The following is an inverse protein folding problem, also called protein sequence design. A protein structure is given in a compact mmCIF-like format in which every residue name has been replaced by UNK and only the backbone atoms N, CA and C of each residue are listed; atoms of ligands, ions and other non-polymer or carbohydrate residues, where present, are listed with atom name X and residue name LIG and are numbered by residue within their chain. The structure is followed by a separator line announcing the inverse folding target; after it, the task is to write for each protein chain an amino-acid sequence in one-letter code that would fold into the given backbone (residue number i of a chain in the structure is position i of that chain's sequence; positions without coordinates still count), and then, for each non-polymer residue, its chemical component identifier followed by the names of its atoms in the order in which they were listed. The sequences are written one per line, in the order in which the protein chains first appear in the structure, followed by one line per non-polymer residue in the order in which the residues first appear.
data_IF_407721698347
#
_entry.id   IF_407721698347
#
_cell.length_a   1.000
_cell.length_b   1.000
_cell.length_c   1.000
_cell.angle_alpha   90.00
_cell.angle_beta   90.00
_cell.angle_gamma   90.00
#
_symmetry.space_group_name_H-M   'P 1'
#
loop_
_entity.id
_entity.type
_entity.pdbx_description
1 polymer ?
#
# COMPACT_ATOMS: atom_id res chain seq x y z
N UNK A 1 26.16 -23.00 16.15
CA UNK A 1 26.55 -23.53 15.10
C UNK A 1 26.87 -22.33 13.82
N UNK A 2 27.73 -22.05 13.25
CA UNK A 2 28.47 -21.55 12.37
C UNK A 2 26.87 -20.89 11.10
N UNK A 3 27.16 -19.33 11.37
CA UNK A 3 26.37 -19.11 10.49
C UNK A 3 27.31 -17.55 9.90
N UNK A 4 26.87 -17.23 8.46
CA UNK A 4 27.52 -16.07 7.83
C UNK A 4 26.88 -15.34 7.35
N UNK A 5 26.69 -14.07 7.95
CA UNK A 5 26.14 -12.87 7.26
C UNK A 5 25.75 -12.63 5.85
N UNK A 6 24.76 -12.31 5.46
CA UNK A 6 23.64 -12.12 4.29
C UNK A 6 23.55 -10.58 3.61
N UNK A 7 23.54 -9.86 4.96
CA UNK A 7 23.17 -8.46 4.58
C UNK A 7 24.46 -7.59 4.87
N UNK A 8 24.62 -6.54 3.83
CA UNK A 8 25.90 -5.98 3.63
C UNK A 8 25.97 -5.25 4.72
N UNK A 9 24.90 -4.84 5.94
CA UNK A 9 25.21 -4.66 7.21
C UNK A 9 24.27 -4.71 8.33
N UNK A 10 24.91 -5.65 9.16
CA UNK A 10 23.72 -6.16 10.03
C UNK A 10 23.93 -6.04 11.21
N UNK A 11 22.88 -5.38 12.07
CA UNK A 11 23.25 -5.06 13.40
C UNK A 11 23.04 -6.10 14.25
N UNK A 12 23.83 -5.69 15.31
CA UNK A 12 23.89 -6.76 16.83
C UNK A 12 23.27 -5.89 17.66
N UNK A 13 22.76 -6.55 18.73
CA UNK A 13 21.54 -5.72 19.64
C UNK A 13 22.26 -6.27 21.26
N UNK A 14 21.75 -5.45 22.37
CA UNK A 14 21.38 -6.32 23.58
C UNK A 14 20.38 -6.93 23.39
N UNK A 15 19.42 -6.75 22.57
CA UNK A 15 18.03 -7.53 23.27
C UNK A 15 17.68 -7.96 21.43
N UNK A 16 16.85 -9.30 21.76
CA UNK A 16 16.08 -9.66 20.54
C UNK A 16 14.60 -8.90 20.16
N UNK A 17 15.28 -7.39 19.66
CA UNK A 17 14.33 -6.61 19.18
C UNK A 17 14.33 -5.67 18.31
N UNK A 18 14.30 -5.14 17.02
CA UNK A 18 14.37 -3.91 16.76
C UNK A 18 14.75 -2.37 17.56
N UNK A 19 13.81 -2.12 18.23
CA UNK A 19 13.68 -0.61 19.05
C UNK A 19 15.20 -0.52 20.14
N UNK A 20 15.79 0.16 19.92
CA UNK A 20 17.24 0.25 20.96
C UNK A 20 18.44 0.56 20.29
N UNK A 21 19.43 1.06 20.74
CA UNK A 21 20.63 1.54 20.22
C UNK A 21 21.61 0.41 19.87
N UNK A 22 21.77 -0.08 18.27
CA UNK A 22 23.03 -1.74 18.26
C UNK A 22 24.04 -0.93 19.26
N UNK A 23 24.21 -2.18 19.79
CA UNK A 23 25.77 -2.55 20.00
C UNK A 23 26.95 -2.19 19.21
N UNK A 24 26.52 -2.67 17.49
CA UNK A 24 27.49 -1.86 16.48
C UNK A 24 27.11 -2.96 15.43
N UNK A 25 27.71 -3.34 14.47
CA UNK A 25 27.83 -3.83 12.83
C UNK A 25 28.29 -4.54 12.61
N UNK A 26 28.09 -5.88 11.77
CA UNK A 26 28.64 -6.93 10.81
C UNK A 26 28.55 -6.61 9.66
N UNK A 27 29.64 -6.80 8.86
CA UNK A 27 29.70 -6.60 7.45
C UNK A 27 29.42 -8.06 6.96
N UNK A 28 28.87 -7.83 5.07
CA UNK A 28 28.44 -9.49 4.96
C UNK A 28 29.67 -10.30 5.05
N UNK A 29 29.10 -11.45 4.46
CA UNK A 29 30.19 -12.75 5.02
C UNK A 29 31.14 -12.64 6.29
N UNK A 30 30.90 -12.13 7.42
CA UNK A 30 30.81 -12.61 8.26
C UNK A 30 30.69 -13.38 9.15
N UNK A 31 31.23 -14.36 9.32
CA UNK A 31 31.15 -15.28 10.02
C UNK A 31 30.82 -15.38 11.87
N UNK A 32 29.68 -15.52 12.41
CA UNK A 32 29.09 -15.88 13.52
C UNK A 32 28.72 -17.53 14.28
N UNK A 33 29.03 -17.44 15.40
CA UNK A 33 28.88 -18.84 16.52
C UNK A 33 27.44 -18.52 17.09
N UNK A 34 26.20 -19.15 16.17
CA UNK A 34 24.64 -19.07 17.06
C UNK A 34 24.69 -20.04 18.11
N UNK A 35 24.54 -19.38 19.33
CA UNK A 35 24.51 -20.36 20.72
C UNK A 35 22.69 -20.74 20.73
N UNK A 36 22.22 -19.80 20.26
CA UNK A 36 20.69 -20.30 20.35
C UNK A 36 19.69 -19.48 19.52
N UNK A 37 18.37 -19.47 19.11
CA UNK A 37 17.35 -18.98 18.02
C UNK A 37 16.35 -18.93 18.86
N UNK A 38 15.72 -18.07 19.28
CA UNK A 38 14.33 -17.08 19.63
C UNK A 38 13.63 -16.43 18.78
N UNK A 39 12.52 -16.72 18.25
CA UNK A 39 11.57 -15.75 17.75
C UNK A 39 12.12 -15.02 16.52
N UNK A 40 13.22 -15.51 15.79
CA UNK A 40 14.03 -14.76 14.37
C UNK A 40 14.95 -14.29 15.03
N UNK A 41 15.76 -14.73 15.84
CA UNK A 41 16.87 -13.68 16.46
C UNK A 41 17.82 -14.79 16.56
N UNK A 42 19.28 -14.91 16.23
CA UNK A 42 20.50 -15.27 17.11
C UNK A 42 20.95 -15.07 18.21
N UNK A 43 20.97 -15.33 18.84
CA UNK A 43 22.57 -15.55 20.12
C UNK A 43 23.61 -15.67 19.71
N UNK A 44 24.71 -14.68 19.59
CA UNK A 44 25.79 -14.77 19.60
C UNK A 44 27.09 -14.44 20.41
N UNK A 45 27.84 -15.46 21.08
CA UNK A 45 28.99 -15.07 22.09
C UNK A 45 29.06 -13.92 21.24
N UNK A 46 29.74 -12.73 22.67
CA UNK A 46 30.92 -11.59 22.18
C UNK A 46 32.15 -11.47 23.08
N UNK A 47 33.00 -11.69 23.21
CA UNK A 47 34.04 -11.80 23.68
C UNK A 47 34.24 -10.30 24.90
N UNK A 48 35.47 -9.85 25.31
CA UNK A 48 35.51 -9.71 26.07
C UNK A 48 36.12 -7.91 25.97
N UNK A 49 36.38 -7.75 24.58
CA UNK A 49 37.18 -6.52 23.31
C UNK A 49 36.65 -6.59 22.60
N UNK A 50 35.56 -6.21 22.10
CA UNK A 50 34.64 -5.97 20.96
C UNK A 50 35.04 -6.86 19.57
N UNK A 51 35.12 -8.34 20.08
CA UNK A 51 35.50 -9.30 18.66
C UNK A 51 34.34 -10.07 19.06
N UNK A 52 33.87 -10.61 18.17
CA UNK A 52 32.71 -11.59 17.69
C UNK A 52 33.77 -12.76 17.06
N UNK A 53 34.09 -13.26 17.83
CA UNK A 53 34.78 -15.10 16.75
C UNK A 53 35.67 -14.43 15.39
N UNK A 54 36.39 -13.51 15.61
CA UNK A 54 37.35 -12.82 14.67
C UNK A 54 36.92 -12.59 13.28
N UNK A 55 35.75 -11.48 13.88
CA UNK A 55 34.92 -10.42 12.56
C UNK A 55 35.13 -9.29 13.29
N UNK A 56 35.40 -8.33 12.12
CA UNK A 56 35.61 -6.85 12.16
C UNK A 56 34.20 -6.47 12.61
N UNK A 57 33.93 -5.58 13.82
CA UNK A 57 33.01 -5.12 14.18
C UNK A 57 33.12 -3.60 14.47
N UNK A 58 31.96 -2.71 14.08
CA UNK A 58 31.51 -1.49 13.85
C UNK A 58 31.22 -1.29 15.37
N UNK A 59 31.59 -0.62 16.21
CA UNK A 59 31.06 -0.27 17.26
C UNK A 59 30.09 1.54 17.25
N UNK A 60 28.92 0.77 18.04
CA UNK A 60 28.01 1.96 17.01
C UNK A 60 27.68 2.64 18.96
N UNK A 61 28.40 2.33 19.87
CA UNK A 61 28.52 2.93 21.39
C UNK A 61 29.37 3.48 22.06
N UNK A 62 29.62 4.71 22.55
CA UNK A 62 30.62 5.00 22.80
C UNK A 62 30.98 4.24 24.23
N UNK A 63 32.37 3.62 23.53
CA UNK A 63 33.33 2.81 24.86
C UNK A 63 32.40 2.59 25.84
N UNK A 64 31.59 1.47 25.77
CA UNK A 64 31.34 0.46 27.13
C UNK A 64 32.68 0.15 27.90
N UNK A 65 32.62 0.67 28.94
CA UNK A 65 33.33 -0.06 29.96
C UNK A 65 33.79 -2.25 30.33
N UNK A 66 31.87 -2.46 29.84
CA UNK A 66 32.09 -3.91 29.60
C UNK A 66 30.85 -4.06 28.85
N UNK A 67 31.42 -4.92 27.38
CA UNK A 67 30.24 -5.54 26.50
C UNK A 67 29.74 -6.92 27.47
N UNK A 68 28.08 -6.69 26.72
CA UNK A 68 27.24 -8.42 27.71
C UNK A 68 28.23 -9.19 26.74
N UNK A 69 28.11 -10.33 27.20
CA UNK A 69 28.76 -11.60 27.36
C UNK A 69 27.76 -12.11 25.90
N UNK A 70 26.72 -11.54 25.33
CA UNK A 70 26.41 -12.45 24.40
C UNK A 70 25.20 -11.01 23.58
N UNK A 71 25.33 -11.11 22.66
CA UNK A 71 24.34 -10.41 21.56
C UNK A 71 23.48 -10.89 20.86
N UNK A 72 22.21 -10.14 20.06
CA UNK A 72 21.52 -10.49 19.41
C UNK A 72 21.48 -10.09 17.60
N UNK A 73 21.26 -10.83 16.81
CA UNK A 73 21.54 -10.80 15.55
C UNK A 73 20.07 -10.85 14.89
N UNK A 74 19.52 -10.67 13.69
CA UNK A 74 17.92 -10.94 13.04
C UNK A 74 18.54 -12.22 12.38
N UNK A 75 18.10 -13.42 13.12
CA UNK A 75 17.77 -14.89 11.84
C UNK A 75 18.00 -14.71 10.65
N UNK A 76 17.04 -13.33 10.12
CA UNK A 76 16.41 -13.47 8.72
C UNK A 76 17.82 -13.31 7.76
N UNK A 77 18.64 -12.42 8.39
CA UNK A 77 20.07 -12.04 7.38
C UNK A 77 21.58 -13.02 8.08
N UNK A 78 20.91 -14.02 8.08
CA UNK A 78 22.11 -14.70 7.92
C UNK A 78 21.86 -16.28 7.26
N UNK A 79 22.54 -17.52 7.52
CA UNK A 79 22.47 -18.74 6.62
C UNK A 79 23.71 -19.54 7.07
N UNK A 80 23.10 -20.91 7.62
CA UNK A 80 24.30 -21.59 8.28
C UNK A 80 25.66 -22.11 7.16
N UNK A 81 26.64 -21.98 7.51
CA UNK A 81 28.05 -21.93 6.81
C UNK A 81 27.82 -23.40 6.58
N UNK A 82 28.33 -23.69 5.45
CA UNK A 82 28.18 -24.88 4.30
C UNK A 82 27.34 -25.25 3.35
N UNK A 83 25.87 -24.58 3.91
CA UNK A 83 24.88 -24.15 2.59
C UNK A 83 25.25 -23.45 1.64
N UNK A 84 25.39 -23.82 0.19
CA UNK A 84 25.43 -22.87 -1.05
C UNK A 84 24.88 -21.76 -0.64
N UNK A 85 24.83 -20.09 -0.81
CA UNK A 85 24.19 -18.96 -1.04
C UNK A 85 22.63 -20.38 -1.86
N UNK A 86 21.44 -19.82 -0.97
CA UNK A 86 20.23 -20.27 -1.75
C UNK A 86 19.85 -19.17 -2.77
N UNK A 87 20.26 -19.33 -3.50
CA UNK A 87 20.61 -18.43 -5.53
C UNK A 87 19.00 -17.36 -4.98
N UNK A 88 18.89 -16.58 -4.99
CA UNK A 88 17.75 -15.67 -4.86
C UNK A 88 16.33 -16.26 -5.65
N UNK A 89 15.48 -16.93 -5.11
CA UNK A 89 14.75 -17.56 -5.99
C UNK A 89 14.27 -16.35 -7.40
N UNK A 90 14.82 -17.41 -8.90
CA UNK A 90 15.01 -16.42 -9.60
C UNK A 90 13.82 -15.40 -9.85
N UNK A 91 14.15 -14.27 -9.86
CA UNK A 91 12.79 -13.51 -10.33
C UNK A 91 11.88 -14.40 -11.28
N UNK A 92 10.61 -14.39 -11.39
CA UNK A 92 9.75 -14.61 -12.39
C UNK A 92 10.03 -14.24 -13.25
N UNK A 93 10.44 -15.01 -14.34
CA UNK A 93 11.00 -14.40 -16.16
C UNK A 93 9.99 -13.10 -16.26
N UNK A 94 10.43 -11.53 -15.79
CA UNK A 94 9.81 -10.67 -16.49
C UNK A 94 8.99 -11.54 -17.64
N UNK A 95 7.60 -11.12 -18.09
CA UNK A 95 7.28 -12.15 -19.14
C UNK A 95 7.45 -11.22 -20.35
N UNK A 96 7.93 -11.81 -21.36
CA UNK A 96 8.63 -11.00 -22.83
C UNK A 96 7.32 -9.87 -22.91
N UNK A 97 6.10 -10.15 -22.62
CA UNK A 97 5.08 -9.06 -22.86
C UNK A 97 4.52 -8.72 -21.49
N UNK A 98 4.65 -7.68 -20.71
CA UNK A 98 4.16 -6.83 -19.75
C UNK A 98 2.24 -6.71 -20.03
N UNK A 99 2.01 -7.77 -20.06
CA UNK A 99 0.52 -7.35 -20.68
C UNK A 99 -0.31 -6.36 -19.38
N UNK A 100 -0.77 -5.18 -20.40
CA UNK A 100 -1.79 -4.25 -19.71
C UNK A 100 -2.70 -4.77 -19.07
N UNK A 101 -2.82 -5.25 -17.89
CA UNK A 101 -4.49 -5.18 -16.92
C UNK A 101 -5.60 -4.04 -17.24
N UNK A 102 -6.65 -4.11 -17.10
CA UNK A 102 -7.82 -3.57 -17.48
C UNK A 102 -7.79 -2.62 -16.46
N UNK A 103 -8.21 -1.63 -16.39
CA UNK A 103 -8.60 -0.75 -15.18
C UNK A 103 -9.95 -0.79 -15.10
N UNK A 104 -10.00 -1.01 -13.89
CA UNK A 104 -11.59 -0.90 -13.68
C UNK A 104 -12.50 0.01 -12.70
N UNK A 105 -13.32 0.40 -13.32
CA UNK A 105 -13.56 2.11 -12.62
C UNK A 105 -15.19 2.06 -13.05
N UNK A 106 -15.46 2.63 -11.53
CA UNK A 106 -16.81 3.03 -11.40
C UNK A 106 -16.76 3.97 -10.14
N UNK A 107 -17.75 3.50 -8.87
CA UNK A 107 -18.12 4.48 -7.54
C UNK A 107 -18.06 4.13 -6.45
N UNK A 108 -17.35 5.02 -5.46
CA UNK A 108 -18.04 4.79 -4.22
C UNK A 108 -18.85 4.81 -3.17
N UNK A 109 -19.80 4.19 -3.15
CA UNK A 109 -21.30 3.97 -2.82
C UNK A 109 -21.81 4.00 -1.38
N UNK A 110 -20.37 4.56 -0.86
CA UNK A 110 -20.98 3.96 0.70
C UNK A 110 -21.40 2.97 1.14
N UNK A 111 -22.08 2.99 2.19
CA UNK A 111 -23.17 1.99 2.77
C UNK A 111 -24.62 1.44 1.74
N UNK A 112 -24.60 2.28 0.54
CA UNK A 112 -25.58 2.01 -0.12
C UNK A 112 -25.64 1.18 -1.24
N UNK A 113 -26.49 0.03 -1.05
CA UNK A 113 -26.19 -1.01 -2.22
C UNK A 113 -27.14 -0.81 -3.20
N UNK A 114 -28.33 0.30 -2.97
CA UNK A 114 -28.74 0.35 -4.06
C UNK A 114 -28.43 1.47 -4.75
N UNK A 115 -27.44 2.37 -4.42
CA UNK A 115 -26.60 3.29 -5.46
C UNK A 115 -25.90 2.52 -6.40
N UNK A 116 -24.73 1.60 -5.30
CA UNK A 116 -23.93 0.81 -5.97
C UNK A 116 -24.70 -0.28 -7.12
N UNK A 117 -26.00 -0.86 -7.45
CA UNK A 117 -26.86 -1.40 -8.69
C UNK A 117 -26.60 -0.62 -9.65
N UNK A 118 -27.30 0.69 -9.00
CA UNK A 118 -27.53 2.03 -10.11
C UNK A 118 -26.31 2.00 -10.61
N UNK A 119 -24.75 2.47 -9.84
CA UNK A 119 -23.46 2.59 -10.48
C UNK A 119 -23.04 1.29 -11.79
N UNK A 120 -23.68 -0.01 -10.87
CA UNK A 120 -23.54 -1.12 -12.22
C UNK A 120 -24.16 -1.20 -13.30
N UNK A 121 -25.71 -0.83 -13.31
CA UNK A 121 -26.38 -0.48 -14.54
C UNK A 121 -26.11 0.65 -15.17
N UNK A 122 -25.17 1.61 -14.93
CA UNK A 122 -24.66 2.77 -15.56
C UNK A 122 -23.87 2.08 -16.58
N UNK A 123 -22.65 1.22 -16.06
CA UNK A 123 -21.36 0.36 -16.81
C UNK A 123 -20.43 0.55 -15.74
N UNK A 124 -20.64 0.82 -14.57
CA UNK A 124 -19.25 1.06 -13.77
C UNK A 124 -18.86 -0.49 -13.45
N UNK A 125 -17.34 -0.66 -13.50
CA UNK A 125 -17.06 -2.25 -13.61
C UNK A 125 -16.54 -2.16 -11.95
N UNK A 126 -16.16 -1.07 -11.41
CA UNK A 126 -16.17 -1.38 -10.09
C UNK A 126 -17.22 -0.51 -9.09
N UNK A 127 -17.05 -1.38 -7.23
CA UNK A 127 -18.23 -0.08 -6.47
C UNK A 127 -17.22 -0.65 -5.15
N UNK A 128 -17.43 0.79 -4.57
CA UNK A 128 -16.73 0.97 -2.75
C UNK A 128 -17.70 0.62 -2.39
N UNK A 129 -17.98 -0.37 -1.09
CA UNK A 129 -19.14 -0.69 -0.58
C UNK A 129 -18.22 -0.46 1.03
N UNK A 130 -19.01 -0.04 1.67
CA UNK A 130 -18.53 0.50 3.31
C UNK A 130 -19.56 -0.23 4.30
N UNK A 131 -19.07 -1.26 4.78
CA UNK A 131 -19.69 -1.94 6.05
C UNK A 131 -20.74 -3.03 5.90
N UNK A 132 -21.17 -2.98 4.42
CA UNK A 132 -22.29 -3.81 4.50
C UNK A 132 -21.56 -4.89 3.26
N UNK A 133 -20.97 -5.22 4.09
CA UNK A 133 -20.04 -7.06 3.10
C UNK A 133 -20.68 -8.03 2.79
N UNK A 134 -21.69 -8.85 3.75
CA UNK A 134 -22.35 -10.03 3.27
C UNK A 134 -23.31 -9.11 1.91
N UNK A 135 -23.71 -8.70 1.41
CA UNK A 135 -24.64 -7.90 0.88
C UNK A 135 -23.67 -7.89 -0.54
N UNK A 136 -22.17 -7.42 -0.65
CA UNK A 136 -21.31 -7.44 -1.41
C UNK A 136 -21.61 -8.51 -2.56
N UNK A 137 -21.47 -9.54 -2.16
CA UNK A 137 -21.11 -10.55 -2.53
C UNK A 137 -22.31 -10.92 -4.20
N UNK A 138 -23.23 -10.82 -3.90
CA UNK A 138 -24.47 -10.63 -4.82
C UNK A 138 -23.96 -9.42 -5.90
N UNK A 139 -23.50 -8.34 -5.81
CA UNK A 139 -22.82 -7.27 -6.18
C UNK A 139 -21.62 -7.79 -7.27
N UNK A 140 -20.84 -8.53 -6.87
CA UNK A 140 -19.81 -9.42 -7.76
C UNK A 140 -20.60 -10.11 -8.74
N UNK A 141 -21.35 -11.27 -8.47
CA UNK A 141 -22.84 -11.81 -9.52
C UNK A 141 -21.92 -10.68 -11.01
N UNK A 142 -22.76 -9.92 -10.27
CA UNK A 142 -22.78 -9.04 -12.29
C UNK A 142 -21.64 -8.73 -13.07
N UNK A 143 -20.22 -9.45 -12.31
CA UNK A 143 -19.00 -8.96 -13.06
C UNK A 143 -18.51 -8.21 -12.82
N UNK A 144 -19.24 -6.91 -11.45
CA UNK A 144 -17.96 -5.76 -10.92
C UNK A 144 -17.17 -6.22 -10.17
N UNK A 145 -15.65 -5.99 -9.90
CA UNK A 145 -14.90 -5.59 -8.39
C UNK A 145 -15.78 -4.70 -7.50
N UNK A 146 -15.57 -5.32 -6.31
CA UNK A 146 -15.87 -4.64 -5.10
C UNK A 146 -14.86 -4.31 -4.35
N UNK A 147 -14.69 -3.03 -3.92
CA UNK A 147 -13.78 -2.38 -2.84
C UNK A 147 -14.35 -2.79 -1.40
N UNK A 148 -14.21 -3.24 -0.65
CA UNK A 148 -14.56 -3.62 0.89
C UNK A 148 -13.96 -2.74 1.85
N UNK A 149 -15.13 -1.81 2.29
CA UNK A 149 -14.27 -0.81 3.28
C UNK A 149 -14.86 -1.08 4.96
N UNK A 150 -14.11 -1.15 5.76
CA UNK A 150 -15.01 -0.61 6.99
C UNK A 150 -14.88 0.18 7.93
N UNK A 151 -15.57 1.12 8.01
CA UNK A 151 -15.43 2.07 8.77
C UNK A 151 -15.78 1.49 10.23
N UNK A 152 -14.85 2.01 10.75
CA UNK A 152 -14.66 1.60 12.49
C UNK A 152 -15.10 3.10 13.34
N UNK A 153 -16.06 3.56 14.39
CA UNK A 153 -16.08 4.55 14.76
C UNK A 153 -15.18 5.51 15.87
N UNK A 154 -14.00 4.55 16.13
CA UNK A 154 -12.83 4.61 16.73
C UNK A 154 -11.63 4.11 16.53
N UNK A 155 -10.30 4.59 16.57
CA UNK A 155 -9.05 3.94 16.41
C UNK A 155 -8.86 2.50 16.75
N UNK A 156 -9.10 1.34 16.14
CA UNK A 156 -8.46 0.36 16.82
C UNK A 156 -7.77 -0.11 17.49
N UNK A 157 -7.57 -0.95 18.45
CA UNK A 157 -6.60 -1.76 18.63
C UNK A 157 -5.35 -2.47 17.84
N UNK A 158 -4.26 -2.66 18.09
CA UNK A 158 -3.60 -3.50 17.16
C UNK A 158 -3.98 -4.97 17.67
N UNK A 159 -4.89 -5.35 16.47
CA UNK A 159 -5.18 -6.67 16.61
C UNK A 159 -4.24 -7.51 16.05
N UNK A 160 -4.83 -8.79 16.87
CA UNK A 160 -3.86 -9.87 15.95
C UNK A 160 -4.29 -10.29 14.55
N UNK A 161 -3.43 -11.07 14.38
CA UNK A 161 -4.21 -11.82 12.56
C UNK A 161 -6.16 -12.48 12.24
N UNK A 162 -6.13 -12.95 13.47
CA UNK A 162 -7.65 -13.58 13.63
C UNK A 162 -8.84 -12.39 14.02
N UNK A 163 -8.29 -11.96 15.04
CA UNK A 163 -9.12 -10.59 15.14
C UNK A 163 -9.49 -9.47 14.00
N UNK A 164 -8.47 -9.58 13.51
CA UNK A 164 -8.55 -8.89 11.92
C UNK A 164 -9.56 -9.30 11.23
N UNK A 165 -9.48 -10.56 11.01
CA UNK A 165 -10.29 -11.58 10.17
C UNK A 165 -11.81 -11.53 10.63
N UNK A 166 -12.22 -11.55 11.72
CA UNK A 166 -13.57 -11.70 12.49
C UNK A 166 -14.02 -10.05 12.24
N UNK A 167 -13.39 -8.99 12.73
CA UNK A 167 -13.18 -7.46 12.30
C UNK A 167 -13.89 -7.27 10.46
N UNK A 168 -12.89 -8.13 9.64
CA UNK A 168 -13.13 -7.74 7.95
C UNK A 168 -13.95 -8.68 7.00
N UNK A 169 -14.16 -9.56 7.84
CA UNK A 169 -14.48 -11.15 6.96
C UNK A 169 -16.53 -11.29 7.24
N UNK A 170 -16.92 -10.98 8.07
CA UNK A 170 -17.92 -10.69 8.48
C UNK A 170 -18.79 -12.37 8.14
N UNK A 171 -17.97 -13.16 8.10
CA UNK A 171 -18.30 -14.06 8.02
C UNK A 171 -17.93 -15.08 7.16
N UNK A 172 -16.53 -14.65 6.18
CA UNK A 172 -15.51 -15.67 5.49
C UNK A 172 -15.72 -15.86 4.28
N UNK A 173 -15.92 -14.73 3.39
CA UNK A 173 -15.85 -14.73 1.97
C UNK A 173 -14.74 -14.16 1.37
N UNK A 174 -13.82 -15.27 0.53
CA UNK A 174 -12.33 -14.54 -0.48
C UNK A 174 -13.07 -14.17 -1.47
N UNK A 175 -11.75 -13.40 -2.17
CA UNK A 175 -11.58 -12.86 -3.42
C UNK A 175 -11.87 -10.84 -2.93
N UNK A 176 -11.75 -10.30 -4.37
CA UNK A 176 -12.11 -8.75 -4.07
C UNK A 176 -11.34 -8.20 -3.52
N UNK A 177 -11.41 -6.58 -3.57
CA UNK A 177 -9.96 -5.69 -2.52
C UNK A 177 -11.16 -5.66 -1.42
N UNK A 178 -10.08 -5.02 -0.70
CA UNK A 178 -10.50 -4.23 1.18
C UNK A 178 -9.35 -3.28 1.27
N UNK A 179 -10.19 -2.20 1.71
CA UNK A 179 -9.34 -0.78 2.03
C UNK A 179 -9.08 -1.11 2.88
N UNK A 180 -7.88 -0.41 3.20
CA UNK A 180 -7.53 -0.17 4.61
C UNK A 180 -8.11 0.30 5.79
N UNK A 181 -7.96 0.01 7.31
CA UNK A 181 -8.94 0.21 8.20
C UNK A 181 -8.71 1.72 8.58
N UNK A 182 -7.56 2.36 8.62
CA UNK A 182 -7.39 3.75 8.61
C UNK A 182 -7.93 4.20 7.20
N UNK A 183 -8.53 5.40 6.78
CA UNK A 183 -9.06 6.27 5.70
C UNK A 183 -8.09 7.26 6.07
N UNK A 184 -7.44 7.76 5.22
CA UNK A 184 -6.47 8.76 5.32
C UNK A 184 -6.09 9.04 6.58
N UNK A 185 -5.50 10.51 6.85
CA UNK A 185 -5.02 10.56 8.11
C UNK A 185 -6.04 10.54 9.53
N UNK A 186 -7.24 9.88 9.73
CA UNK A 186 -7.96 9.74 10.66
C UNK A 186 -7.42 9.55 12.22
N UNK A 187 -6.80 8.40 12.00
CA UNK A 187 -6.55 8.25 13.60
C UNK A 187 -4.82 7.88 13.80
N UNK A 188 -3.98 7.71 12.68
CA UNK A 188 -3.05 7.32 12.01
C UNK A 188 -2.22 8.38 11.48
N UNK A 189 -1.70 9.48 11.63
CA UNK A 189 -1.12 9.97 9.95
C UNK A 189 -0.08 9.13 9.04
N UNK A 190 0.47 9.70 8.80
CA UNK A 190 1.91 9.30 7.61
C UNK A 190 2.50 10.59 7.36
N UNK A 191 2.68 11.38 8.25
CA UNK A 191 3.38 12.66 8.39
C UNK A 191 5.10 12.66 7.99
N UNK A 192 5.32 11.73 9.65
CA UNK A 192 6.62 11.28 9.73
C UNK A 192 6.43 9.68 9.50
N UNK A 193 8.16 9.61 9.73
CA UNK A 193 8.35 8.10 9.63
C UNK A 193 8.05 7.16 10.63
N UNK A 194 7.72 7.67 12.01
CA UNK A 194 7.20 6.85 12.97
C UNK A 194 5.59 6.92 13.08
N UNK A 195 4.97 7.69 12.43
CA UNK A 195 3.65 7.80 11.86
C UNK A 195 3.82 6.60 10.47
N UNK A 196 3.89 6.69 9.65
CA UNK A 196 4.31 5.66 8.61
C UNK A 196 4.73 4.33 9.13
N UNK A 197 6.01 3.89 9.84
CA UNK A 197 6.15 2.47 10.70
C UNK A 197 4.99 1.93 11.35
N UNK A 198 4.24 3.03 11.90
CA UNK A 198 3.23 2.09 13.08
C UNK A 198 1.76 2.19 12.28
N UNK A 199 1.37 2.61 11.54
CA UNK A 199 0.79 2.49 10.36
C UNK A 199 0.76 1.40 9.51
N UNK A 200 1.91 1.30 8.63
CA UNK A 200 2.54 -0.25 8.22
C UNK A 200 2.98 -1.56 9.37
N UNK A 201 2.36 -1.05 10.29
CA UNK A 201 2.86 -2.29 11.74
C UNK A 201 0.91 -3.27 11.38
N UNK A 202 0.06 -2.54 11.43
CA UNK A 202 -1.68 -3.09 10.87
C UNK A 202 -1.47 -3.68 9.59
N UNK A 203 -0.87 -2.88 8.55
CA UNK A 203 -0.87 -3.28 7.20
C UNK A 203 -0.15 -5.14 7.15
N UNK A 204 0.94 -5.17 7.55
CA UNK A 204 2.00 -6.36 7.18
C UNK A 204 1.50 -7.11 7.98
N UNK A 205 0.07 -6.96 9.23
CA UNK A 205 -0.49 -8.07 9.85
C UNK A 205 -1.55 -8.15 9.15
N UNK A 206 -2.13 -7.68 8.43
CA UNK A 206 -3.56 -7.75 7.81
C UNK A 206 -3.13 -8.08 6.07
N UNK A 207 -2.32 -7.84 5.21
CA UNK A 207 -2.79 -8.42 4.74
C UNK A 207 -2.42 -10.02 3.82
N UNK A 208 -1.36 -10.45 4.44
CA UNK A 208 -1.09 -11.86 4.27
C UNK A 208 -2.14 -12.76 5.11
N UNK A 209 -3.06 -12.20 5.79
CA UNK A 209 -3.87 -12.68 6.16
C UNK A 209 -5.24 -12.35 5.27
N UNK A 210 -5.52 -11.60 4.56
CA UNK A 210 -6.59 -11.59 3.33
C UNK A 210 -5.99 -11.93 2.38
N UNK A 211 -5.09 -12.06 1.89
CA UNK A 211 -4.45 -12.79 0.91
C UNK A 211 -4.38 -14.33 0.85
N UNK A 212 -4.34 -14.81 1.96
CA UNK A 212 -4.22 -16.68 2.44
C UNK A 212 -5.53 -16.87 2.47
N UNK A 213 -6.90 -15.99 2.07
CA UNK A 213 -8.32 -16.37 1.95
C UNK A 213 -8.61 -15.68 0.71
N UNK A 214 -7.28 -15.35 -0.56
CA UNK A 214 -7.88 -15.26 -1.51
C UNK A 214 -8.22 -13.93 -2.03
N UNK A 215 -8.35 -12.87 -0.97
CA UNK A 215 -8.26 -11.79 -1.04
C UNK A 215 -7.67 -10.72 -1.71
N UNK A 216 -7.55 -9.27 -2.08
CA UNK A 216 -6.35 -8.45 -1.81
C UNK A 216 -6.62 -7.61 -1.04
N UNK A 217 -5.66 -7.11 0.26
CA UNK A 217 -6.15 -5.75 1.08
C UNK A 217 -5.18 -4.58 0.35
N UNK A 218 -5.13 -3.46 0.30
CA UNK A 218 -5.21 -2.32 0.01
C UNK A 218 -4.18 -0.91 1.22
N UNK A 219 -3.15 -2.07 1.17
CA UNK A 219 -2.23 -1.37 2.48
C UNK A 219 -2.14 0.36 2.35
N UNK A 220 -2.26 1.40 3.40
CA UNK A 220 -1.84 3.04 3.77
C UNK A 220 -3.47 3.29 3.60
N UNK A 221 -3.57 3.53 2.56
CA UNK A 221 -4.38 4.64 2.14
C UNK A 221 -4.55 5.98 2.53
N UNK A 222 -4.03 6.40 1.55
CA UNK A 222 -2.83 7.74 1.56
C UNK A 222 -3.88 8.59 0.19
N UNK A 223 -4.18 9.67 0.87
CA UNK A 223 -4.40 10.79 0.98
C UNK A 223 -4.15 11.79 -0.43
N UNK A 224 -4.77 12.06 -1.49
CA UNK A 224 -3.65 12.84 -2.24
C UNK A 224 -3.07 13.84 -1.97
N UNK A 225 -1.38 13.89 -2.55
CA UNK A 225 -0.56 14.46 -2.16
C UNK A 225 0.51 14.73 -0.68
N UNK A 226 0.11 13.32 -0.40
CA UNK A 226 0.18 12.59 0.81
C UNK A 226 0.92 11.12 0.48
N UNK A 227 1.53 10.17 1.33
CA UNK A 227 3.01 10.99 2.07
C UNK A 227 3.57 11.91 1.53
N UNK A 228 4.38 13.00 1.84
CA UNK A 228 5.40 13.88 0.86
C UNK A 228 6.61 13.23 0.64
N UNK A 229 6.08 13.04 -0.66
CA UNK A 229 7.40 12.02 -1.48
C UNK A 229 8.75 12.33 -2.31
N UNK A 230 8.57 14.08 -1.25
CA UNK A 230 9.68 14.86 -2.03
C UNK A 230 10.64 14.84 -0.64
N UNK A 231 10.35 14.73 0.64
CA UNK A 231 11.08 14.25 1.62
C UNK A 231 11.87 12.50 1.60
N UNK A 232 13.28 12.51 1.60
CA UNK A 232 14.13 11.72 1.43
C UNK A 232 13.82 10.91 3.03
N UNK A 233 13.12 10.68 3.80
CA UNK A 233 12.83 10.66 5.03
C UNK A 233 11.37 9.83 5.14
N UNK A 234 10.90 10.52 4.55
CA UNK A 234 9.30 9.41 3.92
C UNK A 234 9.81 8.59 3.04
N UNK A 235 10.05 8.89 1.90
CA UNK A 235 10.49 7.57 0.75
C UNK A 235 11.52 6.67 1.57
N UNK A 236 12.43 6.84 2.40
CA UNK A 236 12.88 5.84 3.21
C UNK A 236 11.69 4.80 4.17
N UNK A 237 11.15 5.55 4.66
CA UNK A 237 10.13 5.30 5.68
C UNK A 237 9.17 4.18 4.92
N UNK A 238 8.55 4.39 3.64
CA UNK A 238 8.10 3.85 2.82
C UNK A 238 8.42 2.76 2.24
N UNK A 239 9.81 2.83 1.86
CA UNK A 239 11.28 2.15 1.85
C UNK A 239 11.17 0.70 2.57
N UNK A 240 11.10 1.52 3.60
CA UNK A 240 11.82 0.55 5.27
C UNK A 240 10.47 -0.46 5.49
N UNK A 241 9.07 0.33 5.64
CA UNK A 241 7.58 -0.35 6.24
C UNK A 241 7.06 -0.76 5.19
N UNK A 242 6.71 -0.28 3.90
CA UNK A 242 5.84 -0.89 3.23
C UNK A 242 5.91 -1.99 2.10
N UNK A 243 7.57 -1.43 1.45
CA UNK A 243 8.09 -2.08 0.17
C UNK A 243 7.95 -3.35 0.21
N UNK A 244 8.70 -3.90 1.24
CA UNK A 244 9.17 -5.49 1.44
C UNK A 244 7.85 -6.45 1.29
N UNK A 245 6.54 -5.87 2.06
CA UNK A 245 5.15 -6.60 1.93
C UNK A 245 4.66 -6.33 0.61
N UNK A 246 4.79 -5.33 -0.08
CA UNK A 246 4.69 -4.97 -1.35
C UNK A 246 4.80 -5.94 -2.02
N UNK A 247 6.06 -5.72 -2.41
CA UNK A 247 7.11 -6.98 -2.86
C UNK A 247 7.16 -8.45 -3.16
N UNK A 248 6.70 -9.11 -1.80
CA UNK A 248 6.37 -10.14 -1.65
C UNK A 248 5.00 -10.35 -2.01
N UNK A 249 3.66 -9.52 -2.33
CA UNK A 249 2.84 -9.74 -2.75
C UNK A 249 1.42 -9.95 -1.58
N UNK A 250 2.13 -9.39 -0.83
CA UNK A 250 1.04 -9.53 0.43
C UNK A 250 -0.02 -8.24 0.37
N UNK A 251 0.27 -7.28 -0.29
CA UNK A 251 -0.98 -6.62 -0.53
C UNK A 251 -0.78 -5.22 -1.61
N UNK A 252 -1.90 -4.75 -2.13
CA UNK A 252 -1.40 -3.53 -2.62
C UNK A 252 -1.42 -2.29 -2.20
N UNK A 253 -1.25 -1.15 -2.75
CA UNK A 253 -1.33 -0.10 -1.97
C UNK A 253 -2.85 0.58 -2.08
N UNK A 254 -3.57 1.31 -1.79
CA UNK A 254 -4.69 2.01 -1.34
C UNK A 254 -4.11 3.39 -1.20
N UNK A 255 -4.53 4.38 -2.52
CA UNK A 255 -4.33 5.48 -2.84
C UNK A 255 -5.12 6.18 -3.52
N UNK A 256 -5.56 7.69 -2.21
CA UNK A 256 -7.04 8.50 -2.68
C UNK A 256 -6.45 9.56 -3.92
N UNK A 257 -6.74 9.46 -4.86
CA UNK A 257 -6.27 10.15 -6.25
C UNK A 257 -7.55 11.45 -6.83
N UNK A 258 -7.41 12.50 -5.46
CA UNK A 258 -8.63 13.31 -5.89
C UNK A 258 -7.78 14.64 -6.95
N UNK A 259 -8.27 15.48 -7.80
CA UNK A 259 -7.69 16.68 -8.08
C UNK A 259 -7.87 17.52 -7.67
N UNK A 260 -6.83 18.46 -6.73
CA UNK A 260 -7.69 19.70 -6.06
C UNK A 260 -8.41 20.59 -7.10
N UNK A 261 -8.52 20.93 -8.15
CA UNK A 261 -9.61 21.71 -9.20
C UNK A 261 -9.17 20.82 -10.54
N UNK A 262 -10.61 20.34 -11.09
CA UNK A 262 -11.23 19.82 -12.29
C UNK A 262 -10.55 21.07 -13.24
N UNK A 263 -11.51 22.04 -13.18
CA UNK A 263 -11.38 22.95 -14.64
C UNK A 263 -10.59 24.63 -13.76
N UNK A 264 -10.35 25.41 -14.87
CA UNK A 264 -9.04 26.61 -14.05
C UNK A 264 -10.18 27.47 -14.58
N UNK A 265 -10.37 29.12 -13.73
CA UNK A 265 -11.83 29.89 -13.89
C UNK A 265 -11.55 29.96 -14.94
N UNK A 266 -11.16 29.84 -16.05
CA UNK A 266 -11.76 29.87 -17.60
C UNK A 266 -12.34 29.00 -18.33
N UNK A 267 -12.75 28.13 -17.99
CA UNK A 267 -13.01 26.51 -17.70
C UNK A 267 -12.36 25.87 -18.76
N UNK A 268 -10.98 25.58 -18.41
CA UNK A 268 -10.48 25.06 -19.01
C UNK A 268 -9.88 23.67 -18.22
N UNK A 269 -9.94 22.71 -19.08
CA UNK A 269 -9.62 21.34 -17.96
C UNK A 269 -8.75 21.36 -17.65
N UNK A 270 -8.21 21.14 -16.18
CA UNK A 270 -6.68 21.31 -16.15
C UNK A 270 -5.92 19.60 -15.55
N UNK A 271 -4.77 19.74 -16.17
CA UNK A 271 -3.95 18.51 -16.50
C UNK A 271 -3.73 17.56 -14.99
N UNK A 272 -4.21 16.32 -14.86
CA UNK A 272 -4.34 15.44 -14.16
C UNK A 272 -2.68 15.70 -13.73
N UNK A 273 -2.29 16.33 -12.53
CA UNK A 273 -0.76 16.18 -12.13
C UNK A 273 -0.60 15.27 -11.30
N UNK A 274 0.74 15.06 -11.51
CA UNK A 274 1.72 13.53 -11.05
C UNK A 274 1.66 13.89 -9.39
N UNK A 275 1.42 14.72 -8.73
CA UNK A 275 1.69 15.16 -7.50
C UNK A 275 0.04 14.71 -6.82
N UNK A 276 -1.48 14.85 -7.15
CA UNK A 276 -2.29 14.76 -7.06
C UNK A 276 -2.96 13.26 -7.59
N UNK A 277 -2.73 13.16 -8.52
CA UNK A 277 -3.50 12.53 -9.65
C UNK A 277 -2.44 10.99 -9.46
N UNK A 278 -1.35 10.99 -9.69
CA UNK A 278 -0.68 10.56 -10.02
C UNK A 278 0.67 9.66 -8.96
N UNK A 279 0.41 10.18 -7.72
CA UNK A 279 1.70 10.42 -6.54
C UNK A 279 2.23 8.71 -6.72
N UNK A 280 1.21 7.78 -6.94
CA UNK A 280 1.86 6.21 -6.46
C UNK A 280 2.69 6.09 -7.23
N UNK A 281 3.22 6.80 -8.10
CA UNK A 281 4.26 6.43 -8.91
C UNK A 281 5.99 6.63 -8.00
N UNK A 282 5.68 8.01 -7.37
CA UNK A 282 7.14 7.70 -6.52
C UNK A 282 7.18 6.79 -5.53
N UNK A 283 6.18 5.54 -5.41
CA UNK A 283 6.65 4.12 -4.05
C UNK A 283 7.54 3.60 -5.20
N UNK A 284 7.96 3.94 -6.70
CA UNK A 284 8.51 2.83 -7.82
C UNK A 284 9.91 3.22 -7.93
N UNK A 285 9.43 5.04 -7.98
CA UNK A 285 10.79 5.37 -8.60
C UNK A 285 11.37 6.26 -7.16
N UNK A 286 11.27 6.28 -6.45
CA UNK A 286 11.71 6.90 -5.21
C UNK A 286 11.83 5.92 -3.92
N UNK A 287 10.86 4.97 -3.63
CA UNK A 287 10.61 4.43 -2.51
C UNK A 287 10.69 2.51 -2.38
N UNK A 288 11.71 2.12 -3.66
CA UNK A 288 11.62 0.89 -4.03
C UNK A 288 10.92 -0.15 -3.68
N UNK A 289 9.84 -0.11 -4.38
CA UNK A 289 8.63 -0.88 -4.72
C UNK A 289 8.91 -1.32 -6.71
N UNK A 290 8.88 -2.69 -6.29
CA UNK A 290 9.07 -3.36 -7.70
C UNK A 290 7.51 -3.11 -8.65
N UNK A 291 8.10 -2.68 -9.67
CA UNK A 291 7.15 -1.96 -10.74
C UNK A 291 6.37 -3.21 -11.32
N UNK A 292 6.85 -4.52 -10.86
CA UNK A 292 6.40 -5.80 -11.53
C UNK A 292 4.77 -5.73 -11.53
N UNK A 293 4.28 -6.15 -13.17
CA UNK A 293 2.91 -5.73 -13.18
C UNK A 293 2.27 -6.99 -12.54
N UNK A 294 2.67 -8.15 -12.35
CA UNK A 294 2.37 -9.33 -11.67
C UNK A 294 1.68 -9.18 -10.70
N UNK A 295 2.33 -8.02 -9.84
CA UNK A 295 2.49 -7.78 -8.51
C UNK A 295 0.58 -7.10 -8.31
N UNK A 296 0.57 -6.84 -6.85
CA UNK A 296 -1.32 -6.69 -6.95
C UNK A 296 -1.47 -4.99 -7.20
N UNK A 297 -0.82 -4.23 -7.19
CA UNK A 297 -0.67 -2.92 -7.72
C UNK A 297 -1.12 -1.87 -6.51
N UNK A 298 -2.02 -0.94 -7.60
CA UNK A 298 -2.61 0.39 -6.70
C UNK A 298 -3.57 0.16 -6.89
N UNK A 299 -4.47 0.51 -5.68
CA UNK A 299 -5.67 0.44 -5.77
C UNK A 299 -6.58 2.15 -5.10
N UNK A 300 -7.38 2.47 -5.71
CA UNK A 300 -7.82 3.85 -5.36
C UNK A 300 -9.73 3.33 -5.33
N UNK A 301 -10.19 3.64 -3.81
CA UNK A 301 -11.24 3.72 -3.69
C UNK A 301 -11.70 5.25 -3.21
N UNK A 302 -11.31 5.82 -3.80
CA UNK A 302 -11.37 7.44 -3.50
C UNK A 302 -10.81 8.50 -4.77
N UNK A 303 -11.83 8.75 -5.68
CA UNK A 303 -10.49 9.65 -6.65
C UNK A 303 -12.02 10.84 -7.17
N UNK A 304 -11.96 12.15 -7.73
CA UNK A 304 -12.64 13.14 -7.68
C UNK A 304 -12.01 14.55 -7.77
N UNK A 305 -13.17 15.30 -7.64
CA UNK A 305 -12.38 16.72 -7.12
C UNK A 305 -13.25 16.80 -5.67
N UNK A 306 -11.51 17.42 -4.87
CA UNK A 306 -11.51 17.66 -3.42
C UNK A 306 -10.54 19.11 -3.46
N UNK A 307 -11.27 20.12 -3.32
CA UNK A 307 -10.72 21.66 -2.93
C UNK A 307 -10.75 21.64 -1.77
N UNK A 308 -10.95 20.59 -0.69
CA UNK A 308 -11.38 20.85 0.77
C UNK A 308 -12.36 21.12 0.78
N UNK A 309 -12.94 20.95 2.59
CA UNK A 309 -14.33 21.71 3.15
C UNK A 309 -15.70 21.36 2.49
N UNK A 310 -15.55 20.14 1.61
CA UNK A 310 -16.81 19.90 0.83
C UNK A 310 -17.10 20.01 -0.53
N UNK A 311 -15.77 20.77 -1.02
CA UNK A 311 -15.30 21.34 -2.47
C UNK A 311 -15.63 20.73 -3.35
N UNK A 312 -16.73 19.69 -3.72
CA UNK A 312 -16.49 18.06 -5.28
C UNK A 312 -17.20 19.28 -6.54
N UNK A 313 -17.38 18.00 -7.38
CA UNK A 313 -18.19 18.39 -8.53
C UNK A 313 -19.12 19.24 -8.60
N UNK A 314 -20.35 18.89 -7.55
CA UNK A 314 -21.60 19.55 -7.42
C UNK A 314 -21.55 20.74 -7.09
N UNK A 315 -20.40 20.92 -6.18
CA UNK A 315 -20.33 22.51 -5.17
C UNK A 315 -19.85 23.48 -6.73
N UNK A 316 -18.38 22.91 -7.27
CA UNK A 316 -18.15 23.70 -8.32
C UNK A 316 -19.38 23.80 -9.70
N UNK A 317 -20.48 23.17 -9.57
CA UNK A 317 -21.70 23.29 -10.71
C UNK A 317 -21.01 22.75 -11.74
N UNK A 318 -19.85 21.64 -11.76
CA UNK A 318 -19.58 20.97 -13.12
C UNK A 318 -20.73 20.16 -13.93
N UNK A 319 -20.57 20.34 -15.17
CA UNK A 319 -22.36 19.66 -15.66
C UNK A 319 -21.49 18.33 -15.96
N UNK A 320 -22.39 17.05 -16.38
CA UNK A 320 -22.13 15.88 -16.52
C UNK A 320 -21.00 15.54 -17.50
N UNK A 321 -21.11 16.37 -18.36
CA UNK A 321 -20.22 16.64 -19.78
C UNK A 321 -18.81 16.89 -19.16
N UNK A 322 -18.20 18.30 -18.06
CA UNK A 322 -17.42 18.20 -17.61
C UNK A 322 -16.78 17.37 -16.88
N UNK A 323 -17.51 16.31 -15.81
CA UNK A 323 -17.33 15.53 -14.99
C UNK A 323 -16.75 14.05 -15.93
N UNK A 324 -17.30 14.27 -16.91
CA UNK A 324 -17.23 12.72 -17.65
C UNK A 324 -15.57 12.96 -18.43
N UNK A 325 -15.55 14.41 -19.28
CA UNK A 325 -14.01 14.57 -19.26
C UNK A 325 -13.01 14.31 -18.33
N UNK A 326 -13.16 15.11 -17.24
CA UNK A 326 -12.23 14.80 -15.87
C UNK A 326 -11.87 13.09 -16.16
N UNK A 327 -12.73 12.43 -15.57
CA UNK A 327 -12.51 11.19 -15.61
C UNK A 327 -11.85 10.42 -17.37
N UNK A 328 -12.26 11.13 -18.39
CA UNK A 328 -11.24 10.72 -19.16
C UNK A 328 -9.63 11.39 -19.27
N UNK A 329 -9.36 12.57 -18.93
CA UNK A 329 -8.34 12.69 -18.41
C UNK A 329 -7.95 11.79 -17.53
N UNK A 330 -8.55 11.47 -16.37
CA UNK A 330 -8.22 10.61 -15.02
C UNK A 330 -7.55 9.76 -15.68
N UNK A 331 -8.36 8.57 -16.61
CA UNK A 331 -7.96 7.26 -17.01
C UNK A 331 -6.91 7.56 -18.25
N UNK A 332 -6.16 8.50 -18.55
CA UNK A 332 -5.73 8.21 -19.46
C UNK A 332 -4.19 8.86 -18.77
N UNK A 333 -3.88 9.56 -17.59
CA UNK A 333 -3.31 9.61 -16.66
C UNK A 333 -2.74 8.78 -16.10
N UNK A 334 -3.86 7.77 -15.37
CA UNK A 334 -3.30 7.23 -14.61
C UNK A 334 -3.36 5.51 -15.40
N UNK A 335 -3.49 5.27 -16.32
CA UNK A 335 -3.04 4.11 -17.54
C UNK A 335 -1.68 4.57 -18.46
N UNK A 336 -1.29 5.72 -18.49
CA UNK A 336 0.04 6.24 -18.89
C UNK A 336 1.38 5.29 -18.48
N UNK A 337 2.27 4.88 -19.08
CA UNK A 337 3.37 4.18 -18.47
C UNK A 337 4.21 4.91 -17.81
N UNK A 338 4.59 3.93 -16.81
CA UNK A 338 5.68 4.46 -15.51
C UNK A 338 7.29 4.19 -15.95
N UNK A 339 7.97 4.70 -15.97
CA UNK A 339 9.31 5.00 -15.87
C UNK A 339 10.23 4.84 -15.00
N UNK A 340 10.74 3.32 -14.58
CA UNK A 340 11.39 3.20 -13.51
C UNK A 340 12.83 2.67 -14.02
N UNK A 341 14.01 3.38 -13.58
CA UNK A 341 15.51 3.39 -13.77
C UNK A 341 15.64 2.78 -15.25
N UNK A 342 15.11 3.81 -16.48
CA UNK A 342 15.20 3.94 -17.83
C UNK A 342 14.62 2.38 -18.62
N UNK A 343 13.95 1.84 -17.67
CA UNK A 343 12.72 0.72 -18.12
C UNK A 343 11.07 1.38 -17.97
N UNK A 344 10.34 0.78 -18.82
CA UNK A 344 8.65 1.55 -19.11
C UNK A 344 8.34 0.09 -18.24
N UNK A 345 7.18 0.25 -17.48
CA UNK A 345 6.17 -0.74 -17.43
C UNK A 345 4.85 0.01 -17.21
N UNK A 346 3.71 -1.32 -17.78
CA UNK A 346 2.74 -0.63 -17.65
C UNK A 346 2.36 -0.20 -16.10
N UNK A 347 0.74 0.68 -16.47
CA UNK A 347 0.39 1.40 -14.82
C UNK A 347 0.07 0.09 -14.07
N UNK A 348 0.40 0.54 -12.69
CA UNK A 348 0.20 -0.79 -11.76
C UNK A 348 -1.24 -0.26 -11.50
N UNK A 349 -1.84 0.79 -11.51
CA UNK A 349 -3.48 1.19 -10.93
C UNK A 349 -4.52 -0.27 -11.73
N UNK A 350 -4.99 -0.89 -10.76
CA UNK A 350 -5.86 -1.74 -11.12
C UNK A 350 -7.48 -1.18 -11.38
N UNK A 351 -7.48 -0.53 -10.02
CA UNK A 351 -9.21 -0.35 -9.55
C UNK A 351 -9.15 0.98 -9.48
N UNK A 352 -9.93 1.89 -9.73
CA UNK A 352 -10.75 3.11 -9.40
C UNK A 352 -11.88 3.57 -9.01
N UNK A 353 -12.02 3.97 -7.96
CA UNK A 353 -13.83 4.87 -7.64
C UNK A 353 -13.70 5.62 -7.18
N UNK A 354 -15.03 6.67 -7.89
CA UNK A 354 -15.39 8.23 -7.94
C UNK A 354 -15.83 8.32 -6.68
N UNK A 355 -15.47 8.99 -5.64
CA UNK A 355 -16.60 9.43 -4.35
C UNK A 355 -17.33 10.79 -4.36
N UNK A 356 -18.50 10.51 -4.24
CA UNK A 356 -19.02 9.40 -3.90
C UNK A 356 -20.44 9.67 -4.95
N UNK A 357 -21.47 7.97 -4.39
CA UNK A 357 -22.48 8.34 -4.72
C UNK A 357 -23.59 8.52 -3.57
N UNK A 358 -24.64 9.04 -3.43
CA UNK A 358 -25.80 9.30 -2.57
C UNK A 358 -26.04 10.58 -1.72
N UNK A 359 -27.16 11.15 -1.26
CA UNK A 359 -27.70 12.11 -0.95
C UNK A 359 -27.59 11.91 0.63
N UNK A 360 -26.45 12.45 1.46
CA UNK A 360 -26.45 12.84 2.85
C UNK A 360 -26.02 13.96 2.97
N UNK A 361 -26.46 14.37 4.40
CA UNK A 361 -25.91 16.41 5.36
C UNK A 361 -24.02 15.77 5.79
N UNK A 362 -23.43 14.56 5.37
CA UNK A 362 -22.06 14.16 5.28
C UNK A 362 -21.43 14.18 4.31
N UNK A 363 -20.79 14.74 3.60
CA UNK A 363 -19.97 14.87 2.74
C UNK A 363 -20.84 15.78 1.54
N UNK A 364 -21.77 16.84 1.90
CA UNK A 364 -22.44 17.44 0.87
C UNK A 364 -21.03 17.95 0.26
N UNK A 365 -21.95 17.78 -1.42
CA UNK A 365 -21.18 18.50 -2.32
C UNK A 365 -19.84 17.69 -3.22
N UNK A 366 -19.98 16.23 -2.50
CA UNK A 366 -19.40 15.02 -3.38
C UNK A 366 -20.16 14.30 -4.02
N UNK A 367 -21.88 14.42 -4.07
CA UNK A 367 -22.67 13.45 -4.49
C UNK A 367 -22.59 13.49 -6.21
N UNK A 368 -21.85 12.41 -6.88
CA UNK A 368 -21.82 12.23 -7.85
C UNK A 368 -22.95 11.57 -8.74
N UNK A 369 -23.88 11.40 -8.24
CA UNK A 369 -25.01 10.52 -8.56
C UNK A 369 -25.92 11.22 -10.04
N UNK A 370 -25.75 11.87 -10.40
CA UNK A 370 -25.93 12.77 -11.55
C UNK A 370 -25.03 12.37 -13.03
N UNK A 371 -23.50 11.80 -12.34
CA UNK A 371 -22.62 12.14 -13.26
C UNK A 371 -22.33 10.45 -13.32
N UNK A 372 -22.94 9.90 -13.29
CA UNK A 372 -22.75 8.11 -12.96
C UNK A 372 -22.87 7.30 -14.31
N UNK A 373 -23.88 8.45 -15.32
CA UNK A 373 -23.81 7.69 -17.13
C UNK A 373 -22.62 7.90 -17.56
N UNK A 374 -21.94 9.00 -17.20
CA UNK A 374 -20.97 9.75 -17.70
C UNK A 374 -19.59 8.26 -17.57
N UNK A 375 -19.96 8.00 -16.25
CA UNK A 375 -18.78 7.46 -15.52
C UNK A 375 -18.23 6.35 -16.02
N UNK A 376 -19.81 5.73 -16.52
CA UNK A 376 -19.98 4.36 -16.82
C UNK A 376 -19.54 3.85 -18.12
N UNK A 377 -19.68 5.16 -18.99
CA UNK A 377 -19.20 5.41 -20.29
C UNK A 377 -17.88 5.39 -20.52
N UNK A 378 -17.19 5.98 -19.74
CA UNK A 378 -15.46 5.93 -19.33
C UNK A 378 -14.73 4.39 -18.80
N UNK A 379 -15.63 3.69 -17.90
CA UNK A 379 -15.40 2.57 -17.16
C UNK A 379 -15.49 1.40 -18.77
N UNK A 380 -15.91 1.92 -19.50
CA UNK A 380 -16.45 0.86 -20.46
C UNK A 380 -15.19 0.97 -21.33
N UNK A 381 -14.41 2.19 -22.12
CA UNK A 381 -13.11 2.28 -22.32
C UNK A 381 -12.00 2.00 -21.57
N UNK A 382 -11.63 1.84 -20.15
CA UNK A 382 -10.71 2.16 -19.42
C UNK A 382 -10.53 0.55 -19.84
N UNK A 383 -11.70 -0.58 -19.69
CA UNK A 383 -11.53 -2.01 -19.79
C UNK A 383 -11.69 -2.56 -20.38
N UNK A 384 -11.65 -1.84 -21.77
CA UNK A 384 -11.26 -2.24 -23.20
C UNK A 384 -10.21 -2.36 -23.91
N UNK A 385 -8.97 -1.85 -23.14
CA UNK A 385 -7.61 -1.76 -23.86
C UNK A 385 -6.61 -2.33 -22.66
#
# INVERSE_FOLDING_TARGET
MKHVVTATRLNIRPEPRMAGQPLGLLSEGAEVDVIETVNGWHKVAVGERFDISGVDFTPQIAVARRMPSFAWLSAQWTRPVGQAPVEPAPTPPVPAVLEKRPLLLGMNCLSDIAAAKVAIAAGCRAVTVINQFGATLALRDNGVEVIRRRWLPSKPQLMSGQEMVDTYFEGGFGGGYFAPIFNEGDYLGYGTPEEIAQRAEYDRRIGPVIRARGGVYCAGGFSMGTPDFTSPEICAAMQREYAPGYNRGDYAIGMHLYAKLAYDDRGNLIPISEWFGTSYKFLFTRCGFDPNPALAGIVCDETGEDEGANRGFERHQRTPEQVEAWYRAFVEAVRAPMEVNGKHYPSPLRVATGFKMGHGPEWDGFDQTAYVAGVGRVAALAAAV
#
